data_IF_275873336516
#
_entry.id   IF_275873336516
#
_cell.length_a   1.000
_cell.length_b   1.000
_cell.length_c   1.000
_cell.angle_alpha   90.00
_cell.angle_beta   90.00
_cell.angle_gamma   90.00
#
_symmetry.space_group_name_H-M   'P 1'
#
loop_
_entity.id
_entity.type
_entity.pdbx_description
1 polymer ?
#
# COMPACT_ATOMS: atom_id res chain seq x y z
N UNK A 1 16.54 25.93 4.98
CA UNK A 1 15.78 27.47 4.34
C UNK A 1 16.13 27.66 3.00
N UNK A 2 15.73 27.24 2.22
CA UNK A 2 15.81 27.55 0.78
C UNK A 2 14.32 28.06 0.52
N UNK A 3 14.41 29.29 0.19
CA UNK A 3 13.02 30.27 -0.61
C UNK A 3 13.75 30.83 -2.06
N UNK A 4 13.47 29.77 -2.53
CA UNK A 4 13.23 29.42 -4.08
C UNK A 4 12.10 30.32 -4.35
N UNK A 5 11.99 31.52 -4.72
CA UNK A 5 10.95 31.57 -5.18
C UNK A 5 10.46 31.91 -6.55
N UNK A 6 9.31 31.59 -7.52
CA UNK A 6 9.63 31.73 -9.23
C UNK A 6 10.17 32.61 -9.55
N UNK A 7 10.53 34.71 -8.39
CA UNK A 7 11.61 35.06 -9.55
C UNK A 7 13.02 34.67 -9.28
N UNK A 8 13.40 34.06 -8.69
CA UNK A 8 14.65 33.74 -8.23
C UNK A 8 15.17 32.78 -9.14
N UNK A 9 13.99 31.62 -8.99
CA UNK A 9 14.30 30.38 -10.40
C UNK A 9 14.53 31.23 -11.64
N UNK A 10 13.76 31.95 -12.00
CA UNK A 10 13.76 32.79 -13.40
C UNK A 10 15.24 33.87 -13.58
N UNK A 11 15.90 34.42 -12.47
CA UNK A 11 17.30 34.76 -12.40
C UNK A 11 18.20 33.80 -12.84
N UNK A 12 18.39 32.37 -12.03
CA UNK A 12 18.94 31.58 -12.65
C UNK A 12 18.75 30.90 -13.88
N UNK A 13 17.67 30.83 -14.25
CA UNK A 13 17.32 29.57 -15.69
C UNK A 13 18.29 31.38 -16.55
N UNK A 14 17.82 32.30 -16.40
CA UNK A 14 19.07 33.58 -17.00
C UNK A 14 19.85 33.50 -17.05
N UNK A 15 20.65 33.16 -16.07
CA UNK A 15 21.94 32.93 -15.94
C UNK A 15 22.21 31.77 -16.17
N UNK A 16 21.74 30.63 -15.76
CA UNK A 16 21.93 29.28 -16.92
C UNK A 16 22.24 29.37 -18.65
N UNK A 17 21.15 30.41 -19.05
CA UNK A 17 21.01 30.43 -20.59
C UNK A 17 22.44 31.18 -21.06
N UNK A 18 22.54 32.11 -19.97
CA UNK A 18 23.79 33.22 -20.59
C UNK A 18 25.21 32.04 -20.54
N UNK A 19 25.41 31.25 -19.32
CA UNK A 19 26.38 30.66 -19.13
C UNK A 19 26.53 29.69 -20.54
N UNK A 20 25.48 29.01 -20.26
CA UNK A 20 25.96 27.20 -21.08
C UNK A 20 25.14 27.83 -22.38
N UNK A 21 24.68 28.87 -22.69
CA UNK A 21 23.77 28.91 -23.99
C UNK A 21 22.28 28.27 -24.01
N UNK A 22 21.04 28.98 -24.98
CA UNK A 22 20.11 28.61 -24.52
C UNK A 22 19.80 27.02 -25.39
N UNK A 23 20.75 26.92 -26.71
CA UNK A 23 20.40 25.44 -27.06
C UNK A 23 21.40 24.69 -26.23
N UNK A 24 22.15 24.54 -25.80
CA UNK A 24 23.16 23.61 -24.87
C UNK A 24 22.27 23.27 -23.88
N UNK A 25 21.53 23.99 -23.14
CA UNK A 25 21.11 23.62 -21.80
C UNK A 25 20.00 22.46 -22.28
N UNK A 26 18.62 22.52 -23.07
CA UNK A 26 18.29 21.27 -23.35
C UNK A 26 18.95 20.27 -23.76
N UNK A 27 20.47 20.33 -24.12
CA UNK A 27 20.89 19.42 -25.03
C UNK A 27 21.93 18.66 -23.73
N UNK A 28 22.24 19.22 -22.77
CA UNK A 28 22.79 18.68 -21.75
C UNK A 28 22.16 17.86 -20.55
N UNK A 29 20.48 18.88 -20.93
CA UNK A 29 19.78 17.69 -19.60
C UNK A 29 19.00 16.62 -20.82
N UNK A 30 19.26 16.42 -21.75
CA UNK A 30 19.04 15.43 -22.36
C UNK A 30 20.14 14.29 -22.34
N UNK A 31 21.15 14.58 -22.08
CA UNK A 31 22.42 13.44 -21.38
C UNK A 31 23.15 13.32 -20.43
N UNK A 32 22.56 14.11 -19.44
CA UNK A 32 22.36 13.88 -18.08
C UNK A 32 20.89 12.65 -17.57
N UNK A 33 19.84 13.38 -18.52
CA UNK A 33 18.63 12.30 -17.81
C UNK A 33 18.79 11.03 -18.46
N UNK A 34 19.68 11.17 -20.01
CA UNK A 34 19.36 9.63 -20.32
C UNK A 34 20.91 8.71 -19.23
N UNK A 35 21.77 8.90 -18.71
CA UNK A 35 22.00 8.34 -17.84
C UNK A 35 21.79 8.54 -16.40
N UNK A 36 20.86 9.40 -16.34
CA UNK A 36 19.92 8.61 -14.62
C UNK A 36 19.23 7.83 -15.09
N UNK A 37 18.17 8.04 -16.23
CA UNK A 37 17.30 6.53 -16.67
C UNK A 37 18.10 5.30 -16.69
N UNK A 38 19.26 5.04 -17.33
CA UNK A 38 20.00 4.22 -17.69
C UNK A 38 20.24 3.51 -16.06
N UNK A 39 20.74 4.68 -14.78
CA UNK A 39 21.34 4.30 -13.53
C UNK A 39 19.85 3.27 -13.42
N UNK A 40 18.30 4.43 -13.41
CA UNK A 40 17.37 3.75 -12.67
C UNK A 40 16.69 2.95 -13.18
N UNK A 41 17.13 2.79 -14.42
CA UNK A 41 17.02 0.99 -14.95
C UNK A 41 17.56 -0.07 -14.42
N UNK A 42 19.16 0.03 -14.39
CA UNK A 42 19.80 -0.85 -13.68
C UNK A 42 19.08 -1.18 -12.20
N UNK A 43 18.76 -0.05 -11.71
CA UNK A 43 18.72 0.20 -10.04
C UNK A 43 17.19 -0.84 -9.89
N UNK A 44 16.14 -0.68 -10.93
CA UNK A 44 15.06 -1.88 -10.93
C UNK A 44 15.43 -3.06 -11.06
N UNK A 45 16.11 -3.05 -12.10
CA UNK A 45 16.70 -4.83 -12.49
C UNK A 45 17.17 -5.75 -11.20
N UNK A 46 18.41 -4.69 -10.65
CA UNK A 46 18.86 -5.02 -9.81
C UNK A 46 18.11 -5.12 -8.20
N UNK A 47 16.99 -4.65 -8.33
CA UNK A 47 15.96 -4.81 -6.70
C UNK A 47 15.33 -5.53 -7.63
N UNK A 48 14.63 -5.70 -8.29
CA UNK A 48 14.18 -7.07 -8.71
C UNK A 48 14.79 -8.50 -9.00
N UNK A 49 15.36 -8.70 -9.63
CA UNK A 49 17.02 -9.27 -9.05
C UNK A 49 16.69 -9.95 -7.60
N UNK A 50 17.13 -8.87 -7.14
CA UNK A 50 17.14 -9.33 -5.21
C UNK A 50 16.00 -9.44 -4.91
N UNK A 51 14.77 -8.87 -5.26
CA UNK A 51 13.40 -9.22 -4.99
C UNK A 51 13.20 -10.83 -5.47
N UNK A 52 13.35 -11.38 -6.20
CA UNK A 52 13.68 -12.41 -6.67
C UNK A 52 13.92 -13.85 -6.19
N UNK A 53 15.04 -13.28 -5.63
CA UNK A 53 16.15 -14.16 -5.10
C UNK A 53 16.08 -14.06 -3.18
N UNK A 54 15.40 -13.02 -3.09
CA UNK A 54 15.07 -12.89 -1.29
C UNK A 54 13.31 -12.63 -2.20
N UNK A 55 12.86 -14.02 -2.31
CA UNK A 55 11.67 -13.95 -2.07
C UNK A 55 11.08 -13.89 -0.77
N UNK A 56 10.67 -12.42 -0.48
CA UNK A 56 10.54 -11.64 0.16
C UNK A 56 8.90 -12.32 1.48
N UNK A 57 9.04 -13.32 1.35
CA UNK A 57 7.80 -13.99 1.92
C UNK A 57 8.17 -13.96 3.59
N UNK A 58 9.30 -13.61 4.09
CA UNK A 58 9.49 -13.34 5.29
C UNK A 58 9.52 -12.11 5.85
N UNK A 59 9.66 -10.99 5.00
CA UNK A 59 10.10 -9.40 5.13
C UNK A 59 8.70 -8.75 4.97
N UNK A 60 7.99 -9.32 4.14
CA UNK A 60 6.12 -8.67 3.90
C UNK A 60 5.44 -8.91 5.14
N UNK A 61 5.69 -10.52 5.94
CA UNK A 61 5.40 -10.54 7.53
C UNK A 61 5.81 -9.56 8.70
N UNK A 62 7.06 -9.21 8.76
CA UNK A 62 7.74 -8.83 9.38
C UNK A 62 7.22 -6.97 9.42
N UNK A 63 7.05 -6.56 8.30
CA UNK A 63 6.07 -5.33 8.39
C UNK A 63 5.18 -4.99 8.09
N UNK A 64 4.12 -6.10 7.88
CA UNK A 64 2.59 -6.19 7.93
C UNK A 64 2.14 -6.75 9.34
N UNK A 65 2.28 -6.57 10.32
CA UNK A 65 2.00 -6.63 11.46
C UNK A 65 0.47 -7.50 11.67
N UNK A 66 0.09 -7.67 10.55
CA UNK A 66 -1.38 -8.21 10.89
C UNK A 66 -1.55 -9.44 11.07
N UNK A 67 -2.25 -9.65 12.91
CA UNK A 67 -2.31 -10.89 13.12
C UNK A 67 -3.33 -11.73 12.64
N UNK A 68 -2.87 -12.78 11.59
CA UNK A 68 -3.10 -13.78 10.64
C UNK A 68 -4.86 -13.60 10.27
N UNK A 69 -5.35 -14.37 9.48
CA UNK A 69 -6.71 -14.56 8.99
C UNK A 69 -7.79 -14.71 10.11
N UNK A 70 -8.62 -13.35 10.36
CA UNK A 70 -9.48 -12.97 11.08
C UNK A 70 -10.23 -14.47 11.21
N UNK A 71 -10.12 -15.30 11.24
CA UNK A 71 -11.22 -16.70 12.06
C UNK A 71 -12.52 -17.00 11.12
N UNK A 72 -12.42 -18.06 10.90
CA UNK A 72 -13.62 -18.87 9.69
C UNK A 72 -14.83 -18.48 10.43
N UNK A 73 -15.73 -18.01 9.85
CA UNK A 73 -17.08 -17.30 10.44
C UNK A 73 -17.50 -18.54 11.11
N UNK A 74 -18.04 -18.22 12.47
CA UNK A 74 -18.14 -19.11 13.33
C UNK A 74 -19.31 -19.62 12.17
N UNK A 75 -19.35 -20.99 12.48
CA UNK A 75 -20.58 -21.27 11.92
C UNK A 75 -21.09 -21.77 13.54
N UNK A 76 -22.26 -21.36 13.40
CA UNK A 76 -23.50 -21.17 14.53
C UNK A 76 -22.90 -21.97 15.89
N UNK A 77 -23.66 -21.19 16.59
CA UNK A 77 -23.84 -21.45 18.06
C UNK A 77 -24.52 -22.87 17.40
N UNK A 78 -23.33 -23.57 17.85
CA UNK A 78 -24.17 -25.21 18.44
C UNK A 78 -25.04 -24.71 19.93
N UNK A 79 -26.47 -24.34 19.43
CA UNK A 79 -27.57 -24.32 20.36
C UNK A 79 -27.93 -25.80 20.76
N UNK A 80 -27.65 -26.40 21.72
CA UNK A 80 -27.31 -28.10 21.66
C UNK A 80 -28.90 -28.70 21.21
N UNK A 81 -28.37 -29.54 20.22
CA UNK A 81 -29.97 -29.89 19.81
C UNK A 81 -30.78 -30.74 21.23
N UNK A 82 -31.93 -30.35 21.18
CA UNK A 82 -32.82 -30.59 22.25
C UNK A 82 -34.19 -29.94 21.23
N UNK A 83 -34.85 -30.84 20.70
CA UNK A 83 -35.82 -30.91 19.82
C UNK A 83 -36.63 -29.49 19.81
N UNK A 84 -37.65 -29.33 18.78
CA UNK A 84 -38.49 -28.86 18.70
C UNK A 84 -39.55 -30.07 18.66
N UNK A 85 -40.26 -30.18 20.00
CA UNK A 85 -41.44 -30.89 20.45
C UNK A 85 -42.28 -29.79 21.37
N UNK A 86 -43.29 -30.19 21.19
CA UNK A 86 -44.30 -29.26 22.19
C UNK A 86 -44.38 -28.08 22.02
N UNK A 87 -45.19 -27.63 21.09
CA UNK A 87 -46.52 -27.08 20.49
C UNK A 87 -47.42 -27.79 21.93
N UNK A 88 -47.69 -26.24 22.59
CA UNK A 88 -48.56 -25.79 23.62
C UNK A 88 -49.80 -26.94 23.65
N UNK A 89 -50.27 -27.81 24.62
CA UNK A 89 -51.61 -27.78 24.65
C UNK A 89 -52.19 -27.60 25.83
N UNK A 90 -52.97 -26.50 25.47
CA UNK A 90 -53.94 -26.29 26.50
C UNK A 90 -54.75 -27.36 26.80
N UNK A 91 -54.62 -27.45 28.26
CA UNK A 91 -55.88 -27.25 29.17
C UNK A 91 -55.96 -27.09 30.50
N UNK A 92 -56.86 -27.76 31.12
CA UNK A 92 -57.72 -25.94 32.09
C UNK A 92 -57.88 -25.99 34.03
N UNK A 93 -58.35 -25.23 34.07
CA UNK A 93 -58.73 -25.00 35.29
C UNK A 93 -58.12 -24.72 36.76
N UNK A 94 -58.44 -24.14 37.37
CA UNK A 94 -58.87 -23.70 38.55
C UNK A 94 -58.08 -24.33 39.81
N UNK A 95 -57.78 -23.56 40.52
CA UNK A 95 -57.45 -23.45 41.72
C UNK A 95 -58.39 -23.00 42.61
N UNK A 96 -59.31 -23.55 42.82
CA UNK A 96 -60.37 -23.41 44.00
C UNK A 96 -59.36 -23.16 45.40
N UNK A 97 -59.82 -21.87 45.99
CA UNK A 97 -59.95 -21.44 47.72
C UNK A 97 -60.20 -19.62 47.82
#
# INVERSE_FOLDING_TARGET
MFNVGSGELLVLLVLALIVLGPDKLPESIRKVSGFLGDLRRMSQTFQDEMRQAVDLSDLQREFTGNPGPSLPPLPESEQPAAAPSAADPEPPEQVQS
#
